data_IF_659327964352
#
_entry.id   IF_659327964352
#
_cell.length_a   1.000
_cell.length_b   1.000
_cell.length_c   1.000
_cell.angle_alpha   90.00
_cell.angle_beta   90.00
_cell.angle_gamma   90.00
#
_symmetry.space_group_name_H-M   'P 1'
#
loop_
_entity.id
_entity.type
_entity.pdbx_description
1 polymer ?
#
# COMPACT_ATOMS: atom_id res chain seq x y z
N UNK A 1 1.96 2.48 13.09
CA UNK A 1 3.46 1.70 13.99
C UNK A 1 4.34 1.55 13.09
N UNK A 2 4.47 1.80 11.64
CA UNK A 2 5.99 1.75 10.88
C UNK A 2 5.99 2.89 11.07
N UNK A 3 5.20 3.85 10.12
CA UNK A 3 5.22 5.44 10.15
C UNK A 3 6.36 5.96 11.20
N UNK A 4 5.56 5.95 12.73
CA UNK A 4 6.02 5.86 13.82
C UNK A 4 7.57 5.47 14.38
N UNK A 5 7.53 4.18 14.01
CA UNK A 5 9.28 3.70 13.86
C UNK A 5 10.27 4.18 13.32
N UNK A 6 10.12 4.35 11.97
CA UNK A 6 10.83 5.23 10.86
C UNK A 6 10.76 6.53 11.40
N UNK A 7 10.13 7.13 11.85
CA UNK A 7 10.00 8.77 11.84
C UNK A 7 9.26 9.30 10.81
N UNK A 8 8.68 8.34 9.75
CA UNK A 8 8.41 9.33 8.71
C UNK A 8 6.82 10.17 9.06
N UNK A 9 5.90 10.48 8.03
CA UNK A 9 5.20 10.79 7.73
C UNK A 9 4.02 9.36 7.87
N UNK A 10 2.48 9.21 8.14
CA UNK A 10 1.41 8.20 7.70
C UNK A 10 0.62 9.72 6.96
N UNK A 11 0.33 8.59 5.55
CA UNK A 11 -0.69 8.69 4.92
C UNK A 11 -1.46 7.42 4.29
N UNK A 12 -2.95 7.69 4.32
CA UNK A 12 -4.07 6.84 4.13
C UNK A 12 -4.38 7.42 2.62
N UNK A 13 -4.10 6.46 1.60
CA UNK A 13 -4.14 7.03 0.08
C UNK A 13 -5.80 6.87 -0.10
N UNK A 14 -7.08 6.42 0.91
CA UNK A 14 -8.27 6.16 0.65
C UNK A 14 -8.67 7.98 0.69
N UNK A 15 -8.08 8.54 1.31
CA UNK A 15 -8.04 10.44 1.45
C UNK A 15 -7.83 10.69 -0.21
N UNK A 16 -7.13 10.35 -0.60
CA UNK A 16 -7.00 10.53 -2.35
C UNK A 16 -7.34 10.37 -3.13
N UNK A 17 -8.95 10.06 -3.30
CA UNK A 17 -9.39 9.52 -4.52
C UNK A 17 -10.51 10.77 -4.96
N UNK A 18 -10.38 10.85 -6.22
CA UNK A 18 -11.40 12.21 -6.69
C UNK A 18 -12.95 11.71 -5.83
N UNK A 19 -13.57 12.67 -6.00
CA UNK A 19 -15.17 12.63 -5.18
C UNK A 19 -15.76 11.94 -6.30
N UNK A 20 -15.95 11.43 -7.00
CA UNK A 20 -16.86 10.44 -8.04
C UNK A 20 -16.22 9.14 -7.51
N UNK A 21 -15.25 8.73 -7.64
CA UNK A 21 -14.71 7.35 -6.58
C UNK A 21 -15.36 7.16 -5.22
N UNK A 22 -15.26 8.72 -4.36
CA UNK A 22 -15.82 8.53 -3.13
C UNK A 22 -17.22 7.69 -3.38
N UNK A 23 -17.98 8.48 -4.23
CA UNK A 23 -19.68 8.14 -4.43
C UNK A 23 -19.86 6.60 -4.84
N UNK A 24 -19.06 6.15 -6.02
CA UNK A 24 -19.35 4.99 -6.44
C UNK A 24 -18.83 4.17 -5.18
N UNK A 25 -17.68 4.25 -4.31
CA UNK A 25 -17.65 3.19 -3.61
C UNK A 25 -18.51 3.44 -2.16
N UNK A 26 -19.37 4.37 -1.58
CA UNK A 26 -20.27 4.45 -0.73
C UNK A 26 -21.54 3.82 -1.63
N UNK A 27 -21.79 3.49 -2.64
CA UNK A 27 -22.85 2.92 -2.82
C UNK A 27 -22.15 1.65 -3.47
N UNK A 28 -21.15 1.16 -2.80
CA UNK A 28 -21.15 -0.50 -2.39
C UNK A 28 -20.33 -0.84 -4.25
N UNK A 29 -20.16 0.12 -5.29
CA UNK A 29 -19.71 -0.16 -6.30
C UNK A 29 -18.13 -0.22 -6.53
N UNK A 30 -17.15 -1.60 -6.70
CA UNK A 30 -15.95 -1.57 -7.09
C UNK A 30 -15.53 -0.58 -8.17
N UNK A 31 -14.44 0.28 -7.62
CA UNK A 31 -13.86 0.62 -9.26
C UNK A 31 -12.95 -0.04 -10.31
N UNK A 32 -13.05 0.16 -11.45
CA UNK A 32 -12.43 -0.25 -12.31
C UNK A 32 -11.12 0.17 -12.62
N UNK A 33 -10.36 -0.50 -13.66
CA UNK A 33 -9.18 0.28 -13.59
C UNK A 33 -8.90 1.92 -14.19
N UNK A 34 -9.68 2.32 -14.92
CA UNK A 34 -10.27 3.30 -15.40
C UNK A 34 -10.31 4.35 -14.47
N UNK A 35 -11.27 3.68 -13.23
CA UNK A 35 -11.50 4.76 -12.28
C UNK A 35 -10.33 4.95 -11.19
N UNK A 36 -9.29 4.12 -10.97
CA UNK A 36 -8.25 4.03 -10.46
C UNK A 36 -7.03 4.53 -10.98
N UNK A 37 -7.27 4.87 -12.35
CA UNK A 37 -5.78 5.66 -12.68
C UNK A 37 -5.25 7.17 -12.11
N UNK A 38 -6.74 8.08 -12.44
CA UNK A 38 -6.29 9.46 -11.81
C UNK A 38 -6.35 9.16 -9.74
N UNK A 39 -6.80 8.26 -9.48
CA UNK A 39 -6.67 8.13 -7.89
C UNK A 39 -4.64 7.53 -7.87
N UNK A 40 -4.49 6.74 -8.48
CA UNK A 40 -2.89 6.04 -8.38
C UNK A 40 -1.99 7.13 -9.28
N UNK A 41 -2.36 8.43 -9.59
CA UNK A 41 -1.43 9.09 -9.82
C UNK A 41 -1.66 10.12 -9.03
N UNK A 42 -2.90 10.45 -8.11
CA UNK A 42 -2.55 11.27 -6.88
C UNK A 42 -2.01 10.81 -5.77
N UNK A 43 -1.58 9.76 -5.50
CA UNK A 43 -1.20 8.96 -4.12
C UNK A 43 0.28 8.86 -5.18
N UNK A 44 0.97 9.13 -6.76
CA UNK A 44 1.92 9.02 -6.85
C UNK A 44 2.77 10.50 -7.01
N UNK A 45 1.80 11.54 -7.43
CA UNK A 45 2.58 12.42 -7.06
C UNK A 45 2.90 12.86 -5.25
N UNK A 46 1.58 12.59 -4.27
CA UNK A 46 2.14 13.20 -2.72
C UNK A 46 3.22 11.92 -2.56
N UNK A 47 3.13 10.79 -3.06
CA UNK A 47 5.13 10.37 -2.68
C UNK A 47 5.99 10.76 -3.16
N UNK A 48 6.16 11.66 -4.24
CA UNK A 48 6.98 12.36 -4.89
C UNK A 48 7.33 13.67 -4.52
N UNK A 49 6.44 14.21 -3.98
CA UNK A 49 6.35 15.75 -3.47
C UNK A 49 6.88 15.30 -1.74
N UNK A 50 6.55 14.25 -1.36
CA UNK A 50 7.59 14.15 0.37
C UNK A 50 8.68 13.93 -0.01
N UNK A 51 9.03 13.08 -1.05
CA UNK A 51 10.98 12.64 -1.91
C UNK A 51 11.56 13.97 -2.05
N UNK A 52 10.81 14.76 -2.92
CA UNK A 52 11.33 15.82 -3.13
C UNK A 52 11.81 16.97 -1.76
N UNK A 53 10.99 17.02 -0.69
CA UNK A 53 11.25 17.28 0.02
C UNK A 53 12.18 16.90 1.06
N UNK A 54 12.67 15.68 0.44
CA UNK A 54 13.81 14.79 1.31
C UNK A 54 12.89 14.30 2.93
N UNK A 55 11.71 14.03 2.82
CA UNK A 55 10.98 13.59 3.81
C UNK A 55 10.40 11.74 3.70
N UNK A 56 10.73 10.94 4.63
CA UNK A 56 10.08 9.41 4.50
C UNK A 56 8.50 9.63 4.68
N UNK A 57 7.56 8.81 4.19
CA UNK A 57 6.04 8.68 3.83
C UNK A 57 5.89 7.35 4.23
N UNK A 58 5.02 6.47 4.75
CA UNK A 58 4.66 5.21 4.48
C UNK A 58 3.08 5.68 4.36
N UNK A 59 2.71 5.07 3.38
CA UNK A 59 1.60 5.21 2.48
C UNK A 59 0.13 3.83 2.65
N UNK A 60 -0.45 3.60 3.19
CA UNK A 60 -1.55 2.88 3.18
C UNK A 60 -2.27 2.90 1.62
N UNK A 61 -1.81 1.39 1.02
CA UNK A 61 -2.75 1.96 -0.23
C UNK A 61 -3.08 0.23 -0.89
N UNK A 62 -4.60 0.64 -1.63
CA UNK A 62 -4.67 -0.96 -2.17
C UNK A 62 -4.36 -0.89 -3.23
N UNK A 63 -2.72 -0.96 -3.29
CA UNK A 63 -2.05 -1.05 -4.80
C UNK A 63 -2.09 -2.76 -5.65
N UNK A 64 -3.15 -3.00 -5.69
CA UNK A 64 -3.66 -4.41 -5.84
C UNK A 64 -2.67 -5.09 -6.58
N UNK A 65 -2.93 -4.72 -7.84
CA UNK A 65 -2.39 -5.05 -9.26
C UNK A 65 -0.68 -4.58 -9.40
N UNK A 66 0.02 -5.62 -9.87
CA UNK A 66 1.55 -5.43 -10.57
C UNK A 66 1.25 -3.81 -11.15
N UNK A 67 0.52 -4.02 -11.88
CA UNK A 67 0.46 -2.13 -13.07
C UNK A 67 0.08 -0.96 -12.01
N UNK A 68 -0.75 -1.76 -11.10
CA UNK A 68 -0.85 -0.38 -10.50
C UNK A 68 0.20 0.25 -9.60
N UNK A 69 1.34 -0.75 -8.99
CA UNK A 69 2.69 -0.88 -8.10
C UNK A 69 3.73 -0.01 -8.93
N UNK A 70 3.40 -0.32 -10.63
CA UNK A 70 4.59 0.33 -11.65
C UNK A 70 4.01 1.64 -11.91
N UNK A 71 3.08 2.17 -12.13
CA UNK A 71 2.79 3.58 -11.87
C UNK A 71 3.06 4.30 -10.79
N UNK A 72 2.95 4.15 -10.05
CA UNK A 72 3.75 4.15 -8.42
C UNK A 72 4.95 4.31 -8.19
N UNK A 73 5.62 3.18 -8.93
CA UNK A 73 7.52 3.49 -9.74
C UNK A 73 7.59 4.12 -10.79
N UNK A 74 6.41 4.96 -11.27
CA UNK A 74 7.04 5.59 -12.43
C UNK A 74 7.19 7.03 -11.89
N UNK A 75 6.02 7.32 -10.55
CA UNK A 75 6.65 8.91 -9.78
C UNK A 75 8.00 8.42 -8.66
N UNK A 76 7.88 7.15 -8.13
CA UNK A 76 9.20 7.29 -7.00
C UNK A 76 9.63 5.69 -7.54
N UNK A 77 10.97 6.26 -8.16
CA UNK A 77 11.63 4.33 -8.64
C UNK A 77 11.79 3.64 -7.53
N UNK A 78 12.37 4.09 -6.03
CA UNK A 78 12.86 3.36 -4.87
C UNK A 78 11.32 3.44 -4.16
N UNK A 79 10.35 3.66 -4.50
CA UNK A 79 8.81 2.94 -3.80
C UNK A 79 9.08 1.80 -3.12
N UNK A 80 9.59 1.62 -1.83
CA UNK A 80 9.51 -0.09 -1.21
C UNK A 80 7.96 -0.40 -1.51
N UNK A 81 7.45 -1.81 -1.92
CA UNK A 81 6.58 -2.18 -1.14
C UNK A 81 6.28 -3.10 -0.02
N UNK A 82 5.09 -2.86 0.73
CA UNK A 82 5.24 -3.99 1.91
C UNK A 82 3.81 -4.55 1.66
N UNK A 83 3.73 -5.48 1.26
CA UNK A 83 2.51 -6.56 0.51
C UNK A 83 2.20 -7.59 1.88
N UNK A 84 1.09 -6.95 2.57
CA UNK A 84 0.39 -7.25 4.03
C UNK A 84 -0.36 -8.93 3.06
N UNK A 85 0.32 -9.91 3.52
CA UNK A 85 -0.37 -11.13 3.08
C UNK A 85 -1.37 -11.68 3.97
N UNK A 86 -2.25 -12.60 3.45
CA UNK A 86 -2.66 -13.29 4.76
C UNK A 86 -4.28 -13.94 4.45
N UNK A 87 -5.00 -15.06 5.12
CA UNK A 87 -6.08 -15.61 4.50
C UNK A 87 -6.93 -14.64 4.43
N UNK A 88 -8.51 -14.84 3.35
CA UNK A 88 -9.43 -13.86 3.64
C UNK A 88 -10.30 -13.62 4.31
N UNK A 89 -10.53 -14.91 5.66
CA UNK A 89 -11.05 -14.46 6.81
C UNK A 89 -10.51 -13.80 7.96
N UNK A 90 -9.28 -13.88 7.72
CA UNK A 90 -8.61 -13.37 8.99
C UNK A 90 -8.75 -11.74 8.84
N UNK A 91 -8.27 -11.46 7.12
CA UNK A 91 -8.35 -10.11 6.92
C UNK A 91 -10.40 -9.71 7.11
N UNK A 92 -11.01 -10.54 6.79
CA UNK A 92 -12.27 -9.99 6.75
C UNK A 92 -13.02 -9.63 8.24
N UNK A 93 -12.27 -10.81 9.20
CA UNK A 93 -12.77 -10.36 10.33
C UNK A 93 -11.97 -8.98 11.18
N UNK A 94 -10.85 -8.79 10.82
CA UNK A 94 -9.86 -7.76 11.36
C UNK A 94 -10.82 -6.27 10.95
N UNK A 95 -11.29 -6.49 9.11
CA UNK A 95 -12.23 -5.05 9.08
C UNK A 95 -13.00 -5.20 10.10
N UNK A 96 -14.14 -5.86 9.75
CA UNK A 96 -15.25 -5.95 10.94
C UNK A 96 -15.35 -5.07 12.30
N UNK A 97 -13.57 -5.77 13.10
CA UNK A 97 -13.41 -5.33 14.22
C UNK A 97 -13.01 -4.37 14.41
N UNK A 98 -12.65 -3.56 13.49
CA UNK A 98 -12.47 -1.48 13.02
C UNK A 98 -13.82 -1.01 13.65
N UNK A 99 -13.99 -0.06 14.19
CA UNK A 99 -15.30 0.30 14.59
C UNK A 99 -15.61 1.62 13.84
N UNK A 100 -14.67 2.15 12.92
CA UNK A 100 -14.83 3.49 11.72
C UNK A 100 -14.93 3.23 10.37
N UNK A 101 -14.39 2.24 10.09
CA UNK A 101 -14.49 1.32 8.74
C UNK A 101 -14.91 0.31 8.20
N UNK A 102 -16.33 0.73 7.48
CA UNK A 102 -16.89 -0.72 6.81
C UNK A 102 -16.67 -0.21 5.70
N UNK A 103 -16.02 -1.62 5.38
CA UNK A 103 -15.96 -2.34 3.55
C UNK A 103 -16.92 -3.47 3.37
N UNK A 104 -18.47 -3.50 2.82
CA UNK A 104 -18.68 -3.95 2.47
C UNK A 104 -18.58 -5.42 2.19
N UNK A 105 -18.73 -6.80 2.03
CA UNK A 105 -18.08 -7.90 2.27
C UNK A 105 -17.89 -8.28 0.52
N UNK A 106 -18.84 -7.69 -0.15
CA UNK A 106 -18.74 -7.54 -1.92
C UNK A 106 -17.41 -6.62 -2.25
N UNK A 107 -17.22 -6.12 -1.74
CA UNK A 107 -16.02 -5.20 -1.56
C UNK A 107 -14.86 -5.81 -1.71
N UNK A 108 -14.89 -6.60 -0.44
CA UNK A 108 -13.49 -7.24 0.16
C UNK A 108 -13.41 -8.52 -0.88
N UNK A 109 -14.21 -9.21 -1.11
CA UNK A 109 -13.79 -10.29 -2.26
C UNK A 109 -13.65 -9.82 -3.44
N UNK A 110 -14.13 -8.58 -4.46
CA UNK A 110 -13.38 -8.06 -5.18
C UNK A 110 -12.39 -7.92 -5.36
N UNK A 111 -11.54 -6.80 -4.39
CA UNK A 111 -10.57 -6.81 -3.94
C UNK A 111 -9.30 -8.02 -4.35
N UNK A 112 -10.19 -9.19 -3.46
CA UNK A 112 -9.20 -10.28 -3.40
C UNK A 112 -8.79 -11.08 -4.69
N UNK A 113 -10.19 -10.79 -5.53
CA UNK A 113 -10.02 -11.79 -6.84
C UNK A 113 -9.00 -10.23 -7.70
N UNK A 114 -8.73 -9.48 -7.38
CA UNK A 114 -7.79 -8.61 -7.91
C UNK A 114 -6.84 -8.16 -7.87
N UNK A 115 -6.13 -8.74 -6.28
CA UNK A 115 -4.93 -8.99 -6.12
C UNK A 115 -3.81 -9.71 -6.81
N UNK A 116 -2.60 -8.79 -7.15
CA UNK A 116 -1.72 -9.49 -7.69
C UNK A 116 -0.66 -9.63 -6.79
N UNK A 117 0.03 -10.63 -6.08
CA UNK A 117 1.14 -10.81 -4.79
C UNK A 117 2.22 -10.16 -5.36
N UNK A 118 3.24 -9.59 -4.87
CA UNK A 118 4.18 -9.20 -4.82
C UNK A 118 5.33 -9.64 -5.76
N UNK A 119 5.97 -9.66 -6.63
CA UNK A 119 6.23 -10.47 -7.35
C UNK A 119 8.20 -10.65 -6.93
N UNK A 120 8.80 -11.16 -7.12
CA UNK A 120 10.17 -11.41 -6.41
C UNK A 120 11.05 -10.49 -7.58
N UNK A 121 10.40 -9.73 -8.47
CA UNK A 121 11.48 -8.77 -9.02
C UNK A 121 10.78 -7.13 -8.33
N UNK A 122 10.14 -7.04 -7.80
CA UNK A 122 9.75 -6.30 -7.07
C UNK A 122 10.25 -5.77 -6.60
N UNK A 123 10.77 -4.17 -5.84
CA UNK A 123 11.23 -3.81 -4.58
C UNK A 123 10.23 -3.80 -3.80
N UNK A 124 10.45 -4.87 -2.94
CA UNK A 124 9.63 -4.72 -1.24
C UNK A 124 9.73 -5.96 -0.01
N UNK A 125 9.02 -6.18 0.46
CA UNK A 125 8.41 -7.58 1.13
C UNK A 125 7.65 -7.97 1.42
N UNK A 126 6.92 -8.88 1.34
CA UNK A 126 5.83 -10.04 1.73
C UNK A 126 5.57 -10.31 3.22
N UNK A 127 4.84 -9.83 4.09
CA UNK A 127 4.69 -9.85 5.77
C UNK A 127 3.45 -10.63 5.86
N UNK A 128 3.65 -11.54 6.74
CA UNK A 128 2.67 -12.55 6.97
C UNK A 128 1.49 -11.94 7.97
N UNK A 129 0.64 -11.11 7.52
CA UNK A 129 -0.59 -10.82 9.05
C UNK A 129 -0.65 -11.25 9.88
N UNK A 130 -0.86 -13.00 10.06
CA UNK A 130 -0.81 -13.64 11.10
C UNK A 130 0.11 -13.51 12.16
N UNK A 131 1.64 -12.74 12.13
CA UNK A 131 2.38 -12.14 12.72
C UNK A 131 1.32 -10.67 13.73
N UNK A 132 2.40 -10.99 15.10
CA UNK A 132 2.21 -9.43 15.72
C UNK A 132 2.48 -8.08 15.08
N UNK A 133 1.74 -6.99 15.67
CA UNK A 133 2.01 -6.21 14.77
C UNK A 133 2.99 -5.49 14.71
N UNK A 134 3.90 -5.77 15.91
CA UNK A 134 5.30 -5.29 16.32
C UNK A 134 6.44 -6.36 15.73
N UNK A 135 6.47 -8.00 15.83
CA UNK A 135 6.81 -8.42 14.55
C UNK A 135 6.64 -8.23 13.12
N UNK A 136 5.70 -7.65 12.34
CA UNK A 136 5.74 -7.50 10.85
C UNK A 136 6.16 -5.96 10.93
N UNK A 137 6.43 -5.09 12.11
CA UNK A 137 7.45 -3.65 11.80
C UNK A 137 9.00 -4.18 11.95
N UNK A 138 8.91 -5.29 12.77
CA UNK A 138 10.69 -5.79 12.96
C UNK A 138 11.19 -5.91 11.24
N UNK A 139 9.96 -7.13 11.00
CA UNK A 139 10.61 -7.53 9.66
C UNK A 139 10.53 -6.45 8.50
N UNK A 140 9.95 -5.50 8.45
CA UNK A 140 9.70 -4.44 7.40
C UNK A 140 11.16 -3.78 8.02
N UNK A 141 11.30 -3.21 8.73
CA UNK A 141 12.02 -2.09 9.29
C UNK A 141 13.54 -3.10 8.65
N UNK A 142 14.07 -4.27 9.18
CA UNK A 142 15.15 -4.89 8.25
C UNK A 142 15.27 -5.34 6.87
N UNK A 143 14.18 -5.16 6.38
CA UNK A 143 14.03 -5.89 4.70
C UNK A 143 14.04 -4.11 4.46
N UNK A 144 13.77 -3.10 4.61
CA UNK A 144 13.91 -1.82 4.38
C UNK A 144 15.29 -1.55 4.66
N UNK A 145 16.53 -2.06 5.72
CA UNK A 145 17.83 -1.88 5.79
C UNK A 145 18.89 -2.44 5.07
N UNK A 146 18.02 -3.96 4.57
CA UNK A 146 18.92 -4.94 3.81
C UNK A 146 18.71 -4.38 2.49
N UNK A 147 17.64 -3.79 1.93
CA UNK A 147 17.59 -2.88 0.39
C UNK A 147 18.32 -1.94 0.23
N UNK A 148 18.11 -0.67 1.37
CA UNK A 148 19.16 0.49 0.78
C UNK A 148 20.42 -0.45 0.78
N UNK A 149 20.87 -1.01 1.61
CA UNK A 149 22.67 -1.23 1.23
C UNK A 149 22.85 -1.91 0.53
N UNK A 150 21.87 -2.55 -0.54
CA UNK A 150 22.17 -3.30 -1.64
C UNK A 150 22.20 -2.04 -2.97
N UNK A 151 21.44 -1.09 -2.64
CA UNK A 151 21.80 -0.14 -3.60
C UNK A 151 22.05 0.70 -3.86
N UNK A 152 22.96 1.10 -2.84
CA UNK A 152 24.38 1.69 -2.20
C UNK A 152 25.69 1.07 -3.20
N UNK A 153 25.44 0.14 -2.58
CA UNK A 153 26.31 -0.91 -3.66
C UNK A 153 26.00 -1.10 -5.33
N UNK A 154 25.15 -0.58 -6.10
CA UNK A 154 24.90 -0.83 -7.25
C UNK A 154 25.13 0.46 -7.98
N UNK A 155 25.01 1.61 -7.31
CA UNK A 155 25.16 3.12 -7.73
C UNK A 155 26.82 3.23 -7.67
N UNK A 156 27.80 2.46 -7.04
CA UNK A 156 29.26 2.93 -6.91
C UNK A 156 30.37 2.02 -8.17
#
# INVERSE_FOLDING_TARGET
MLAKTLGYEFCDADGLHPQQNIELMAAGQPLNDEGRWPWLNAVGHRLEDNRIQDRGIVMACSALKRSYRVVLREHVRDAFFVFLEGPMPIVHKRINDRKHEFMPPPMLASQYLSLEPLQDDEYGVRVDILQTPALMVASITEALHSAATVSDLRDR
#
